data_IF_399459921489
#
_entry.id   IF_399459921489
#
_cell.length_a   1.000
_cell.length_b   1.000
_cell.length_c   1.000
_cell.angle_alpha   90.00
_cell.angle_beta   90.00
_cell.angle_gamma   90.00
#
_symmetry.space_group_name_H-M   'P 1'
#
loop_
_entity.id
_entity.type
_entity.pdbx_description
1 polymer ?
2 water ?
#
# COMPACT_ATOMS: atom_id res chain seq x y z
N UNK A 2 6.33 -11.35 6.59
CA UNK A 2 6.99 -10.16 7.10
C UNK A 2 8.42 -10.03 6.55
N UNK A 3 9.16 -9.05 7.05
CA UNK A 3 10.54 -8.85 6.62
C UNK A 3 11.37 -10.13 6.82
N UNK A 4 12.03 -10.58 5.75
CA UNK A 4 12.78 -11.82 5.80
C UNK A 4 12.02 -13.00 5.21
N UNK A 5 10.70 -12.91 5.09
CA UNK A 5 9.91 -14.01 4.53
C UNK A 5 10.34 -14.34 3.09
N UNK A 6 10.38 -15.64 2.79
CA UNK A 6 10.68 -16.13 1.44
C UNK A 6 9.35 -16.34 0.73
N UNK A 7 9.21 -15.82 -0.49
CA UNK A 7 7.91 -15.90 -1.15
C UNK A 7 8.12 -16.11 -2.64
N UNK A 8 7.02 -16.30 -3.35
CA UNK A 8 7.05 -16.40 -4.80
C UNK A 8 6.21 -15.25 -5.33
N UNK A 9 6.78 -14.48 -6.25
CA UNK A 9 6.03 -13.38 -6.85
C UNK A 9 4.93 -13.96 -7.73
N UNK A 10 3.71 -13.47 -7.55
CA UNK A 10 2.56 -14.01 -8.27
C UNK A 10 1.80 -12.88 -8.97
N UNK A 11 2.52 -12.07 -9.73
CA UNK A 11 1.94 -11.01 -10.53
C UNK A 11 2.90 -10.78 -11.69
N UNK A 12 2.49 -9.98 -12.66
CA UNK A 12 3.32 -9.77 -13.86
C UNK A 12 3.51 -8.30 -14.21
N UNK A 13 3.77 -7.45 -13.21
CA UNK A 13 3.93 -6.02 -13.44
C UNK A 13 4.94 -5.72 -14.55
N UNK A 15 8.15 -7.95 -17.05
CA UNK A 15 8.68 -9.26 -17.42
C UNK A 15 9.74 -9.73 -16.43
N UNK A 16 9.79 -11.04 -16.19
CA UNK A 16 10.82 -11.59 -15.34
C UNK A 16 10.44 -11.72 -13.88
N UNK A 18 7.05 -12.83 -12.67
CA UNK A 18 6.06 -13.88 -12.38
C UNK A 18 6.72 -15.22 -12.08
N UNK A 19 6.47 -15.74 -10.89
CA UNK A 19 7.04 -17.00 -10.46
C UNK A 19 8.46 -16.89 -9.91
N UNK A 20 8.99 -15.68 -9.86
CA UNK A 20 10.34 -15.50 -9.33
C UNK A 20 10.36 -15.71 -7.81
N UNK A 21 11.41 -16.39 -7.34
CA UNK A 21 11.63 -16.54 -5.91
C UNK A 21 12.05 -15.19 -5.36
N UNK A 22 11.53 -14.84 -4.19
CA UNK A 22 11.78 -13.51 -3.65
C UNK A 22 11.94 -13.53 -2.14
N UNK A 23 12.54 -12.49 -1.59
CA UNK A 23 12.60 -12.31 -0.14
C UNK A 23 12.10 -10.90 0.21
N UNK A 24 11.25 -10.81 1.23
CA UNK A 24 10.69 -9.54 1.66
C UNK A 24 11.69 -8.68 2.43
N UNK A 25 11.87 -7.45 1.99
CA UNK A 25 12.81 -6.55 2.67
C UNK A 25 12.12 -5.36 3.36
N UNK A 26 10.85 -5.15 3.05
CA UNK A 26 10.06 -4.16 3.78
C UNK A 26 8.59 -4.48 3.64
N UNK A 27 7.79 -4.08 4.64
CA UNK A 27 6.37 -4.34 4.68
C UNK A 27 5.70 -3.10 5.22
N UNK A 28 4.63 -2.64 4.55
CA UNK A 28 4.02 -1.35 4.86
C UNK A 28 2.49 -1.45 4.82
N UNK A 29 1.84 -1.15 5.94
CA UNK A 29 0.39 -0.99 5.95
C UNK A 29 0.17 0.41 5.44
N UNK A 30 -0.58 0.53 4.35
CA UNK A 30 -0.66 1.84 3.73
C UNK A 30 -1.81 1.85 2.75
N UNK A 31 -1.95 2.95 2.00
CA UNK A 31 -2.86 2.95 0.89
C UNK A 31 -2.05 2.82 -0.39
N UNK A 32 -2.42 1.85 -1.22
CA UNK A 32 -1.75 1.64 -2.49
C UNK A 32 -2.62 2.19 -3.60
N UNK A 33 -2.02 2.99 -4.47
CA UNK A 33 -2.78 3.59 -5.57
C UNK A 33 -2.29 3.04 -6.90
N UNK A 34 -3.22 2.91 -7.84
CA UNK A 34 -2.89 2.68 -9.23
C UNK A 34 -2.98 4.05 -9.89
N UNK A 35 -1.97 4.40 -10.67
CA UNK A 35 -1.89 5.74 -11.25
C UNK A 35 -1.52 5.73 -12.73
N UNK A 36 -1.97 6.76 -13.44
CA UNK A 36 -1.62 6.99 -14.83
C UNK A 36 -0.95 8.35 -14.95
N UNK A 37 0.14 8.42 -15.72
CA UNK A 37 0.85 9.67 -15.88
C UNK A 37 1.64 9.70 -17.18
N UNK A 38 1.98 10.91 -17.59
CA UNK A 38 2.94 11.14 -18.66
C UNK A 38 4.31 11.40 -18.02
N UNK A 39 5.32 10.58 -18.37
CA UNK A 39 6.65 10.74 -17.79
C UNK A 39 7.19 12.16 -18.04
N UNK A 40 8.11 12.60 -17.19
CA UNK A 40 8.68 13.94 -17.30
C UNK A 40 9.59 14.08 -18.52
N UNK A 41 10.16 12.95 -18.96
CA UNK A 41 11.05 12.92 -20.09
C UNK A 41 10.33 13.12 -21.42
N UNK A 42 9.06 12.74 -21.45
CA UNK A 42 8.21 12.96 -22.61
C UNK A 42 7.89 11.72 -23.41
N UNK A 43 8.27 10.55 -22.88
CA UNK A 43 7.96 9.29 -23.53
C UNK A 43 6.49 8.88 -23.44
N UNK A 44 6.23 7.60 -23.72
CA UNK A 44 4.88 7.06 -23.78
C UNK A 44 4.16 7.14 -22.44
N UNK A 45 2.85 7.36 -22.49
CA UNK A 45 2.06 7.49 -21.27
C UNK A 45 2.09 6.21 -20.45
N UNK A 46 2.18 6.35 -19.12
CA UNK A 46 2.12 5.19 -18.24
C UNK A 46 0.69 4.99 -17.77
N UNK A 47 0.11 3.83 -18.09
CA UNK A 47 -1.31 3.60 -17.84
C UNK A 47 -1.55 2.56 -16.76
N UNK A 48 -2.28 2.94 -15.71
CA UNK A 48 -2.59 2.06 -14.60
C UNK A 48 -1.38 1.38 -14.02
N UNK A 49 -0.44 2.17 -13.52
CA UNK A 49 0.75 1.61 -12.92
C UNK A 49 0.50 1.14 -11.46
N UNK A 50 0.76 -0.15 -11.22
CA UNK A 50 0.79 -0.70 -9.87
C UNK A 50 2.23 -0.70 -9.39
N UNK A 51 2.54 -0.07 -8.25
CA UNK A 51 1.64 0.73 -7.43
C UNK A 51 2.46 1.92 -6.96
N UNK A 52 1.81 3.01 -6.58
CA UNK A 52 2.48 4.01 -5.74
C UNK A 52 1.70 4.12 -4.43
N UNK A 53 2.41 4.36 -3.33
CA UNK A 53 1.76 4.35 -2.04
C UNK A 53 1.61 5.75 -1.48
N UNK A 54 0.89 5.86 -0.37
CA UNK A 54 0.58 7.16 0.23
C UNK A 54 1.83 8.01 0.41
N UNK A 55 2.87 7.36 0.93
CA UNK A 55 4.14 8.01 1.24
C UNK A 55 4.91 8.46 0.00
N UNK A 56 4.48 8.03 -1.17
CA UNK A 56 5.13 8.40 -2.41
C UNK A 56 4.43 9.54 -3.15
N UNK A 57 3.44 10.13 -2.51
CA UNK A 57 2.68 11.19 -3.16
C UNK A 57 2.92 12.53 -2.47
N UNK A 58 3.39 13.51 -3.23
CA UNK A 58 3.71 14.83 -2.71
C UNK A 58 2.55 15.42 -1.92
N UNK A 59 2.84 15.84 -0.68
CA UNK A 59 1.86 16.48 0.20
C UNK A 59 0.54 15.71 0.33
N UNK A 60 0.63 14.40 0.49
CA UNK A 60 -0.55 13.57 0.69
C UNK A 60 -0.91 13.48 2.17
N UNK A 61 0.10 13.54 3.02
CA UNK A 61 -0.09 13.44 4.46
C UNK A 61 -0.76 12.14 4.86
N UNK A 62 -1.66 12.23 5.82
CA UNK A 62 -2.45 11.07 6.25
C UNK A 62 -3.84 11.13 5.64
N UNK A 63 -3.98 11.93 4.58
CA UNK A 63 -5.25 12.08 3.90
C UNK A 63 -5.35 11.12 2.71
N UNK A 64 -6.28 10.18 2.80
CA UNK A 64 -6.55 9.29 1.70
C UNK A 64 -7.07 10.09 0.52
N UNK A 65 -6.53 9.82 -0.66
CA UNK A 65 -6.88 10.54 -1.87
C UNK A 65 -8.03 9.83 -2.56
N UNK A 66 -8.54 10.44 -3.64
CA UNK A 66 -9.67 9.83 -4.34
C UNK A 66 -9.35 9.54 -5.80
N UNK A 67 -9.90 8.44 -6.33
CA UNK A 67 -9.77 8.21 -7.78
C UNK A 67 -10.25 9.45 -8.52
N UNK A 68 -9.53 9.84 -9.57
CA UNK A 68 -9.82 11.09 -10.24
C UNK A 68 -8.90 12.22 -9.81
N UNK A 69 -8.30 12.12 -8.63
CA UNK A 69 -7.40 13.18 -8.17
C UNK A 69 -6.13 13.30 -9.02
N UNK A 70 -5.63 14.53 -9.16
CA UNK A 70 -4.36 14.80 -9.83
C UNK A 70 -3.31 15.01 -8.74
N UNK A 71 -2.22 14.25 -8.81
CA UNK A 71 -1.18 14.36 -7.80
C UNK A 71 0.18 14.45 -8.46
N UNK A 72 1.18 14.80 -7.67
CA UNK A 72 2.56 14.79 -8.13
C UNK A 72 3.23 13.59 -7.46
N UNK A 73 3.95 12.80 -8.25
CA UNK A 73 4.58 11.59 -7.72
C UNK A 73 5.97 11.89 -7.16
N UNK A 74 6.30 11.24 -6.04
CA UNK A 74 7.60 11.43 -5.41
C UNK A 74 8.45 10.16 -5.46
N UNK A 75 7.98 9.15 -6.18
CA UNK A 75 8.72 7.90 -6.31
C UNK A 75 9.51 7.89 -7.60
N UNK A 76 10.43 6.94 -7.73
CA UNK A 76 11.20 6.78 -8.95
C UNK A 76 11.37 5.32 -9.32
N UNK A 77 10.25 4.62 -9.46
CA UNK A 77 10.27 3.20 -9.78
C UNK A 77 10.80 2.97 -11.18
N UNK A 79 12.41 5.55 -14.83
CA UNK A 79 12.75 6.87 -15.34
C UNK A 79 11.50 7.67 -15.73
N UNK A 80 11.51 8.96 -15.42
CA UNK A 80 10.41 9.82 -15.80
C UNK A 80 9.27 9.89 -14.80
N UNK A 82 9.46 10.52 -11.22
CA UNK A 82 9.57 11.53 -10.16
C UNK A 82 9.12 12.91 -10.65
N UNK A 83 8.23 13.54 -9.87
CA UNK A 83 7.74 14.86 -10.18
C UNK A 83 6.63 14.90 -11.23
N UNK A 84 6.30 13.74 -11.79
CA UNK A 84 5.25 13.69 -12.80
C UNK A 84 3.88 14.00 -12.21
N UNK A 85 2.99 14.54 -13.03
CA UNK A 85 1.62 14.73 -12.61
C UNK A 85 0.88 13.44 -12.93
N UNK A 86 0.20 12.87 -11.94
CA UNK A 86 -0.52 11.63 -12.19
C UNK A 86 -1.98 11.68 -11.76
N UNK A 87 -2.79 10.86 -12.42
CA UNK A 87 -4.20 10.74 -12.06
C UNK A 87 -4.40 9.42 -11.33
N UNK A 88 -5.10 9.48 -10.21
CA UNK A 88 -5.34 8.26 -9.44
C UNK A 88 -6.48 7.51 -10.09
N UNK A 89 -6.21 6.27 -10.48
CA UNK A 89 -7.20 5.37 -11.07
C UNK A 89 -7.94 4.61 -9.98
N UNK A 90 -7.23 4.25 -8.91
CA UNK A 90 -7.86 3.56 -7.80
C UNK A 90 -7.01 3.64 -6.54
N UNK A 91 -7.62 3.35 -5.40
CA UNK A 91 -7.01 3.45 -4.08
C UNK A 91 -7.45 2.22 -3.32
N UNK A 92 -6.54 1.60 -2.54
CA UNK A 92 -6.89 0.39 -1.82
C UNK A 92 -6.12 0.33 -0.51
N UNK A 93 -6.83 0.08 0.58
CA UNK A 93 -6.13 -0.06 1.86
C UNK A 93 -5.54 -1.45 1.95
N UNK A 94 -4.21 -1.54 2.05
CA UNK A 94 -3.58 -2.85 2.04
C UNK A 94 -2.16 -2.85 2.62
N UNK A 95 -1.53 -4.00 2.62
CA UNK A 95 -0.12 -4.09 2.96
C UNK A 95 0.69 -4.26 1.68
N UNK A 96 1.73 -3.45 1.52
CA UNK A 96 2.60 -3.63 0.36
C UNK A 96 3.98 -4.03 0.83
N UNK A 97 4.68 -4.76 -0.03
CA UNK A 97 5.99 -5.30 0.29
C UNK A 97 7.00 -4.85 -0.74
N UNK A 99 10.60 -6.13 -2.22
CA UNK A 99 11.21 -7.45 -2.34
C UNK A 99 12.49 -7.46 -3.16
N UNK A 100 13.42 -8.34 -2.78
CA UNK A 100 14.55 -8.70 -3.61
C UNK A 100 14.15 -9.95 -4.39
N UNK A 101 14.49 -10.02 -5.67
CA UNK A 101 14.17 -11.24 -6.43
C UNK A 101 15.16 -11.47 -7.57
N UNK A 102 15.15 -12.68 -8.09
CA UNK A 102 15.96 -13.03 -9.25
C UNK A 102 15.09 -13.08 -10.50
N UNK A 103 15.34 -12.16 -11.45
CA UNK A 103 14.61 -12.15 -12.72
C UNK A 103 14.61 -13.51 -13.40
N UNK A 104 13.43 -13.95 -13.80
CA UNK A 104 13.30 -15.23 -14.48
C UNK A 104 13.84 -15.11 -15.91
N UNK A 105 13.94 -13.88 -16.40
CA UNK A 105 14.38 -13.62 -17.77
C UNK A 105 15.90 -13.72 -17.97
N UNK A 106 16.65 -13.07 -17.09
CA UNK A 106 18.09 -12.84 -17.27
C UNK A 106 18.91 -13.36 -16.10
N UNK A 107 18.23 -13.67 -15.00
CA UNK A 107 18.91 -14.12 -13.80
C UNK A 107 19.48 -12.98 -12.97
N UNK A 108 19.20 -11.74 -13.36
CA UNK A 108 19.69 -10.56 -12.60
C UNK A 108 19.05 -10.52 -11.22
N UNK A 109 19.87 -10.22 -10.21
CA UNK A 109 19.38 -10.08 -8.83
C UNK A 109 18.84 -8.68 -8.62
N UNK A 110 17.51 -8.54 -8.62
CA UNK A 110 16.89 -7.23 -8.46
C UNK A 110 16.71 -6.92 -6.97
N UNK A 111 17.06 -5.69 -6.58
CA UNK A 111 17.07 -5.34 -5.16
C UNK A 111 15.99 -4.31 -4.83
N UNK A 112 15.36 -4.48 -3.67
CA UNK A 112 14.39 -3.53 -3.15
C UNK A 112 13.35 -3.11 -4.17
N UNK A 113 12.67 -4.07 -4.75
CA UNK A 113 11.67 -3.76 -5.76
C UNK A 113 10.39 -3.28 -5.09
N UNK A 114 9.89 -2.14 -5.55
CA UNK A 114 8.62 -1.59 -5.09
C UNK A 114 7.64 -1.62 -6.26
N UNK A 115 6.46 -2.22 -6.10
CA UNK A 115 5.98 -2.83 -4.87
C UNK A 115 5.14 -4.01 -5.30
N UNK A 116 4.94 -4.96 -4.41
CA UNK A 116 3.89 -5.95 -4.59
C UNK A 116 3.04 -6.04 -3.34
N UNK A 117 1.76 -6.30 -3.55
CA UNK A 117 0.82 -6.48 -2.45
C UNK A 117 0.75 -7.95 -2.08
N UNK A 118 0.21 -8.26 -0.90
CA UNK A 118 0.13 -9.67 -0.46
C UNK A 118 -0.72 -10.53 -1.37
N UNK A 119 -1.72 -9.91 -2.00
CA UNK A 119 -2.53 -10.61 -3.00
C UNK A 119 -1.67 -11.02 -4.18
N UNK A 120 -0.53 -10.38 -4.34
CA UNK A 120 0.37 -10.61 -5.47
C UNK A 120 1.53 -11.54 -5.12
N UNK A 121 1.51 -12.11 -3.92
CA UNK A 121 2.59 -12.98 -3.47
C UNK A 121 2.05 -14.33 -3.03
N UNK A 122 2.87 -15.38 -3.17
CA UNK A 122 2.56 -16.70 -2.61
C UNK A 122 3.68 -17.06 -1.65
N UNK A 123 3.34 -17.62 -0.49
CA UNK A 123 4.38 -18.05 0.45
C UNK A 123 4.64 -19.56 0.37
N UNK B 2 -15.20 7.66 0.24
CA UNK B 2 -13.78 7.41 0.01
C UNK B 2 -13.37 6.20 0.81
N UNK B 3 -12.12 5.79 0.64
CA UNK B 3 -11.55 4.71 1.45
C UNK B 3 -11.58 5.10 2.93
N UNK B 4 -12.04 4.19 3.77
CA UNK B 4 -12.22 4.50 5.18
C UNK B 4 -13.62 5.00 5.52
N UNK B 5 -14.44 5.29 4.52
CA UNK B 5 -15.81 5.73 4.80
C UNK B 5 -16.62 4.59 5.45
N UNK B 6 -17.50 4.97 6.37
CA UNK B 6 -18.40 4.03 7.02
C UNK B 6 -19.76 4.05 6.32
N UNK B 7 -20.17 2.91 5.79
CA UNK B 7 -21.35 2.87 4.95
C UNK B 7 -22.33 1.77 5.36
N UNK B 8 -23.53 1.76 4.78
CA UNK B 8 -24.45 0.64 4.96
C UNK B 8 -24.70 0.01 3.59
N UNK B 9 -24.56 -1.31 3.53
CA UNK B 9 -24.74 -2.02 2.27
C UNK B 9 -26.22 -2.09 1.90
N UNK B 10 -26.55 -1.62 0.69
CA UNK B 10 -27.93 -1.65 0.22
C UNK B 10 -28.07 -2.46 -1.07
N UNK B 11 -27.70 -3.73 -0.99
CA UNK B 11 -27.84 -4.64 -2.11
C UNK B 11 -27.87 -6.04 -1.55
N UNK B 12 -28.36 -6.99 -2.33
CA UNK B 12 -28.42 -8.37 -1.88
C UNK B 12 -27.95 -9.31 -2.99
N UNK B 13 -26.94 -8.87 -3.75
CA UNK B 13 -26.50 -9.71 -4.87
C UNK B 13 -25.73 -10.95 -4.44
N UNK B 15 -25.79 -13.42 -0.47
CA UNK B 15 -26.49 -13.50 0.81
C UNK B 15 -25.65 -13.00 1.98
N UNK B 16 -26.31 -12.39 2.96
CA UNK B 16 -25.63 -11.95 4.16
C UNK B 16 -25.04 -10.54 4.13
N UNK B 18 -27.02 -7.58 2.87
CA UNK B 18 -28.05 -6.54 2.90
C UNK B 18 -28.21 -5.94 4.29
N UNK B 19 -28.02 -4.64 4.41
CA UNK B 19 -28.14 -3.98 5.70
C UNK B 19 -26.87 -4.00 6.55
N UNK B 20 -25.81 -4.68 6.09
CA UNK B 20 -24.59 -4.77 6.90
C UNK B 20 -23.88 -3.43 7.02
N UNK B 21 -23.41 -3.10 8.22
CA UNK B 21 -22.52 -1.95 8.40
C UNK B 21 -21.17 -2.31 7.76
N UNK B 22 -20.60 -1.39 6.99
CA UNK B 22 -19.37 -1.73 6.27
C UNK B 22 -18.38 -0.59 6.25
N UNK B 23 -17.13 -0.90 5.95
CA UNK B 23 -16.09 0.10 5.77
C UNK B 23 -15.55 -0.04 4.36
N UNK B 24 -15.46 1.05 3.61
CA UNK B 24 -14.84 1.00 2.28
C UNK B 24 -13.34 0.80 2.43
N UNK B 25 -12.80 -0.24 1.79
CA UNK B 25 -11.36 -0.50 1.86
C UNK B 25 -10.70 -0.22 0.51
N UNK B 26 -11.50 0.07 -0.52
CA UNK B 26 -10.96 0.30 -1.85
C UNK B 26 -11.97 0.99 -2.74
N UNK B 27 -11.49 1.92 -3.59
CA UNK B 27 -12.32 2.65 -4.54
C UNK B 27 -11.65 2.62 -5.92
N UNK B 28 -12.41 2.25 -6.95
CA UNK B 28 -11.87 2.13 -8.30
C UNK B 28 -12.73 2.93 -9.28
N UNK B 29 -12.11 3.82 -10.05
CA UNK B 29 -12.82 4.47 -11.16
C UNK B 29 -12.69 3.56 -12.37
N UNK B 30 -13.78 2.94 -12.78
CA UNK B 30 -13.67 1.90 -13.79
C UNK B 30 -15.00 1.68 -14.51
N UNK B 31 -15.09 0.56 -15.22
CA UNK B 31 -16.37 0.12 -15.75
C UNK B 31 -16.74 -1.20 -15.09
N UNK B 32 -17.98 -1.29 -14.64
CA UNK B 32 -18.47 -2.47 -13.96
C UNK B 32 -19.40 -3.25 -14.88
N UNK B 33 -19.12 -4.54 -15.06
CA UNK B 33 -19.92 -5.37 -15.94
C UNK B 33 -20.73 -6.39 -15.16
N UNK B 34 -21.93 -6.66 -15.65
CA UNK B 34 -22.71 -7.80 -15.20
C UNK B 34 -22.41 -8.91 -16.20
N UNK B 35 -22.01 -10.06 -15.68
CA UNK B 35 -21.60 -11.16 -16.56
C UNK B 35 -22.33 -12.46 -16.22
N UNK B 36 -22.47 -13.30 -17.23
CA UNK B 36 -23.00 -14.66 -17.04
C UNK B 36 -21.92 -15.60 -17.55
N UNK B 37 -21.68 -16.68 -16.83
CA UNK B 37 -20.61 -17.60 -17.21
C UNK B 37 -20.82 -19.03 -16.73
N UNK B 38 -20.19 -19.95 -17.44
CA UNK B 38 -20.14 -21.34 -17.00
C UNK B 38 -18.86 -21.53 -16.16
N UNK B 39 -19.03 -21.94 -14.89
CA UNK B 39 -17.86 -22.05 -14.00
C UNK B 39 -16.87 -23.09 -14.51
N UNK B 40 -15.62 -23.02 -14.07
CA UNK B 40 -14.59 -23.95 -14.52
C UNK B 40 -14.66 -25.27 -13.77
N UNK B 41 -15.36 -25.27 -12.63
CA UNK B 41 -15.41 -26.41 -11.74
C UNK B 41 -16.67 -27.26 -11.85
N UNK B 42 -17.38 -27.20 -12.97
CA UNK B 42 -18.53 -28.08 -13.19
C UNK B 42 -19.87 -27.67 -12.58
N UNK B 43 -19.94 -26.53 -11.90
CA UNK B 43 -21.20 -26.08 -11.30
C UNK B 43 -22.18 -25.54 -12.33
N UNK B 44 -23.38 -25.14 -11.87
CA UNK B 44 -24.37 -24.58 -12.78
C UNK B 44 -23.93 -23.21 -13.27
N UNK B 45 -24.49 -22.76 -14.39
CA UNK B 45 -24.14 -21.46 -14.94
C UNK B 45 -24.41 -20.37 -13.92
N UNK B 46 -23.56 -19.35 -13.91
CA UNK B 46 -23.78 -18.23 -13.03
C UNK B 46 -24.43 -17.14 -13.87
N UNK B 47 -25.59 -16.68 -13.44
CA UNK B 47 -26.35 -15.75 -14.26
C UNK B 47 -26.32 -14.37 -13.66
N UNK B 48 -26.08 -13.39 -14.54
CA UNK B 48 -26.06 -11.98 -14.18
C UNK B 48 -25.34 -11.70 -12.87
N UNK B 49 -24.06 -12.03 -12.85
CA UNK B 49 -23.21 -11.80 -11.70
C UNK B 49 -22.77 -10.34 -11.61
N UNK B 50 -23.04 -9.73 -10.46
CA UNK B 50 -22.52 -8.40 -10.15
C UNK B 50 -21.36 -8.59 -9.19
N UNK B 51 -20.15 -8.11 -9.54
CA UNK B 51 -19.81 -7.43 -10.77
C UNK B 51 -18.41 -7.90 -11.13
N UNK B 52 -18.01 -7.70 -12.38
CA UNK B 52 -16.57 -7.73 -12.66
C UNK B 52 -16.17 -6.41 -13.27
N UNK B 53 -14.94 -5.98 -13.01
CA UNK B 53 -14.54 -4.66 -13.51
C UNK B 53 -13.57 -4.80 -14.68
N UNK B 54 -13.34 -3.68 -15.38
CA UNK B 54 -12.51 -3.66 -16.58
C UNK B 54 -11.19 -4.38 -16.34
N UNK B 55 -10.63 -4.09 -15.17
CA UNK B 55 -9.33 -4.59 -14.76
C UNK B 55 -9.33 -6.10 -14.54
N UNK B 56 -10.51 -6.71 -14.48
CA UNK B 56 -10.64 -8.15 -14.20
C UNK B 56 -10.92 -8.98 -15.43
N UNK B 57 -10.81 -8.35 -16.59
CA UNK B 57 -11.11 -9.03 -17.83
C UNK B 57 -9.84 -9.22 -18.62
N UNK B 58 -9.58 -10.47 -19.01
CA UNK B 58 -8.30 -10.85 -19.60
C UNK B 58 -8.12 -10.14 -20.93
N UNK B 59 -7.00 -9.44 -21.08
CA UNK B 59 -6.64 -8.71 -22.30
C UNK B 59 -7.67 -7.68 -22.75
N UNK B 60 -8.44 -7.17 -21.79
CA UNK B 60 -9.43 -6.14 -22.10
C UNK B 60 -8.73 -4.82 -22.38
N UNK B 61 -7.65 -4.56 -21.65
CA UNK B 61 -6.98 -3.28 -21.73
C UNK B 61 -7.88 -2.16 -21.25
N UNK B 62 -7.99 -1.10 -22.03
CA UNK B 62 -8.76 0.07 -21.62
C UNK B 62 -10.00 0.23 -22.49
N UNK B 63 -10.11 -0.62 -23.51
CA UNK B 63 -11.27 -0.60 -24.41
C UNK B 63 -12.56 -0.96 -23.68
N UNK B 64 -13.51 -0.03 -23.65
CA UNK B 64 -14.84 -0.31 -23.13
C UNK B 64 -15.42 -1.50 -23.90
N UNK B 65 -16.01 -2.45 -23.19
CA UNK B 65 -16.61 -3.60 -23.86
C UNK B 65 -18.11 -3.37 -24.00
N UNK B 66 -18.73 -4.15 -24.89
CA UNK B 66 -20.15 -3.97 -25.20
C UNK B 66 -20.94 -5.19 -24.74
N UNK B 67 -22.19 -4.96 -24.29
CA UNK B 67 -23.03 -6.09 -23.92
C UNK B 67 -23.05 -7.05 -25.10
N UNK B 68 -23.04 -8.36 -24.84
CA UNK B 68 -23.04 -9.32 -25.93
C UNK B 68 -21.66 -9.89 -26.19
N UNK B 69 -20.63 -9.15 -25.79
CA UNK B 69 -19.25 -9.62 -25.94
C UNK B 69 -18.96 -10.82 -25.06
N UNK B 70 -18.18 -11.75 -25.58
CA UNK B 70 -17.69 -12.91 -24.83
C UNK B 70 -16.23 -12.65 -24.46
N UNK B 71 -15.88 -12.93 -23.20
CA UNK B 71 -14.56 -12.61 -22.66
C UNK B 71 -14.09 -13.72 -21.72
N UNK B 72 -12.81 -13.67 -21.35
CA UNK B 72 -12.26 -14.53 -20.30
C UNK B 72 -12.07 -13.73 -19.02
N UNK B 73 -12.52 -14.28 -17.89
CA UNK B 73 -12.41 -13.59 -16.60
C UNK B 73 -11.07 -13.85 -15.91
N UNK B 74 -10.42 -12.78 -15.45
CA UNK B 74 -9.16 -12.91 -14.70
C UNK B 74 -9.41 -12.95 -13.19
N UNK B 75 -10.64 -12.66 -12.78
CA UNK B 75 -11.00 -12.55 -11.38
C UNK B 75 -11.41 -13.88 -10.76
N UNK B 76 -11.39 -13.94 -9.43
CA UNK B 76 -11.72 -15.15 -8.68
C UNK B 76 -12.58 -14.84 -7.47
N UNK B 77 -13.69 -14.15 -7.70
CA UNK B 77 -14.58 -13.78 -6.60
C UNK B 77 -15.12 -15.04 -5.93
N UNK B 79 -14.84 -19.64 -6.42
CA UNK B 79 -14.26 -20.77 -7.12
C UNK B 79 -15.04 -21.03 -8.39
N UNK B 80 -14.31 -21.30 -9.48
CA UNK B 80 -14.97 -21.56 -10.75
C UNK B 80 -14.94 -20.39 -11.70
N UNK B 82 -12.20 -17.84 -12.21
CA UNK B 82 -10.94 -17.51 -12.86
C UNK B 82 -10.79 -18.37 -14.12
N UNK B 83 -10.58 -17.71 -15.26
CA UNK B 83 -10.45 -18.41 -16.52
C UNK B 83 -11.76 -18.80 -17.20
N UNK B 84 -12.91 -18.53 -16.55
CA UNK B 84 -14.21 -18.84 -17.16
C UNK B 84 -14.48 -17.98 -18.38
N UNK B 85 -15.18 -18.54 -19.36
CA UNK B 85 -15.66 -17.77 -20.51
C UNK B 85 -16.97 -17.13 -20.10
N UNK B 86 -17.08 -15.83 -20.32
CA UNK B 86 -18.22 -15.08 -19.82
C UNK B 86 -18.82 -14.25 -20.93
N UNK B 87 -20.13 -14.05 -20.86
CA UNK B 87 -20.82 -13.14 -21.78
C UNK B 87 -21.17 -11.85 -21.04
N UNK B 88 -20.95 -10.70 -21.65
CA UNK B 88 -21.29 -9.45 -20.97
C UNK B 88 -22.79 -9.08 -21.09
N UNK B 89 -23.49 -9.02 -19.96
CA UNK B 89 -24.90 -8.64 -19.94
C UNK B 89 -25.09 -7.12 -19.98
N UNK B 90 -24.22 -6.41 -19.29
CA UNK B 90 -24.31 -4.94 -19.25
C UNK B 90 -23.01 -4.32 -18.81
N UNK B 91 -22.92 -3.00 -19.02
CA UNK B 91 -21.70 -2.24 -18.73
C UNK B 91 -22.13 -0.90 -18.16
N UNK B 92 -21.48 -0.45 -17.10
CA UNK B 92 -21.82 0.80 -16.43
C UNK B 92 -20.56 1.51 -15.97
N UNK B 93 -20.39 2.76 -16.41
CA UNK B 93 -19.27 3.57 -15.95
C UNK B 93 -19.60 4.08 -14.57
N UNK B 94 -18.76 3.77 -13.59
CA UNK B 94 -19.09 4.10 -12.22
C UNK B 94 -17.87 3.87 -11.32
N UNK B 95 -17.93 4.41 -10.11
CA UNK B 95 -16.94 4.09 -9.11
C UNK B 95 -17.41 2.80 -8.45
N UNK B 96 -16.48 1.87 -8.25
CA UNK B 96 -16.83 0.64 -7.55
C UNK B 96 -15.96 0.58 -6.32
N UNK B 97 -16.50 -0.05 -5.28
CA UNK B 97 -15.83 -0.12 -4.00
C UNK B 97 -15.62 -1.56 -3.51
N UNK B 99 -15.37 -3.66 0.10
CA UNK B 99 -15.84 -3.39 1.46
C UNK B 99 -15.54 -4.53 2.42
N UNK B 100 -15.28 -4.15 3.67
CA UNK B 100 -15.22 -5.10 4.79
C UNK B 100 -16.53 -4.96 5.54
N UNK B 101 -17.18 -6.08 5.87
CA UNK B 101 -18.43 -6.04 6.62
C UNK B 101 -18.62 -7.34 7.39
N UNK B 102 -19.51 -7.34 8.38
CA UNK B 102 -19.81 -8.59 9.06
C UNK B 102 -21.09 -9.19 8.48
N UNK B 103 -20.99 -10.44 8.02
CA UNK B 103 -22.14 -11.13 7.44
C UNK B 103 -23.32 -11.07 8.41
N UNK B 104 -24.45 -10.55 7.92
CA UNK B 104 -25.65 -10.39 8.73
C UNK B 104 -26.22 -11.75 9.09
N UNK B 105 -25.82 -12.76 8.32
CA UNK B 105 -26.34 -14.12 8.46
C UNK B 105 -25.39 -15.02 9.25
N UNK B 106 -24.11 -14.97 8.91
CA UNK B 106 -23.14 -15.93 9.45
C UNK B 106 -22.24 -15.42 10.58
N UNK B 107 -22.14 -14.10 10.72
CA UNK B 107 -21.22 -13.53 11.69
C UNK B 107 -19.77 -13.54 11.23
N UNK B 108 -19.52 -14.07 10.03
CA UNK B 108 -18.19 -14.04 9.43
C UNK B 108 -17.80 -12.60 9.06
N UNK B 109 -16.59 -12.20 9.46
CA UNK B 109 -16.04 -10.91 9.03
C UNK B 109 -15.59 -11.07 7.58
N UNK B 110 -16.27 -10.39 6.67
CA UNK B 110 -15.91 -10.48 5.27
C UNK B 110 -14.90 -9.39 4.96
N UNK B 111 -13.81 -9.76 4.27
CA UNK B 111 -12.73 -8.82 3.99
C UNK B 111 -12.66 -8.52 2.49
N UNK B 112 -12.47 -7.25 2.15
CA UNK B 112 -12.29 -6.82 0.76
C UNK B 112 -13.27 -7.46 -0.21
N UNK B 113 -14.56 -7.34 0.06
CA UNK B 113 -15.55 -7.86 -0.87
C UNK B 113 -15.52 -7.08 -2.19
N UNK B 114 -15.38 -7.79 -3.29
CA UNK B 114 -15.47 -7.21 -4.62
C UNK B 114 -16.81 -7.66 -5.19
N UNK B 115 -17.75 -6.76 -5.46
CA UNK B 115 -17.58 -5.32 -5.46
C UNK B 115 -18.97 -4.77 -5.11
N UNK B 116 -19.03 -3.50 -4.72
CA UNK B 116 -20.32 -2.80 -4.60
C UNK B 116 -20.20 -1.45 -5.27
N UNK B 117 -21.23 -1.07 -6.01
CA UNK B 117 -21.19 0.22 -6.68
C UNK B 117 -21.72 1.27 -5.73
N UNK B 118 -21.45 2.53 -6.05
CA UNK B 118 -21.97 3.65 -5.26
C UNK B 118 -23.47 3.52 -5.03
N UNK B 119 -24.22 3.16 -6.07
CA UNK B 119 -25.67 3.01 -5.95
C UNK B 119 -26.11 1.89 -5.01
N UNK B 120 -25.18 0.99 -4.67
CA UNK B 120 -25.50 -0.15 -3.80
C UNK B 120 -25.14 0.13 -2.34
N UNK B 121 -24.77 1.37 -2.05
CA UNK B 121 -24.38 1.73 -0.71
C UNK B 121 -25.17 2.92 -0.18
N UNK B 122 -25.42 2.91 1.14
CA UNK B 122 -26.05 4.02 1.82
C UNK B 122 -25.14 4.57 2.90
N UNK B 123 -25.26 5.87 3.12
CA UNK B 123 -24.62 6.55 4.22
C UNK B 123 -25.68 6.93 5.23
N UNK B 124 -25.34 7.01 6.51
CA UNK B 124 -26.28 7.52 7.49
C UNK B 124 -26.11 9.04 7.58
N UNK B 125 -27.09 9.73 8.19
CA UNK B 125 -26.95 11.14 8.50
C UNK B 125 -25.71 11.37 9.35
N UNK C 2 29.64 6.24 6.67
CA UNK C 2 30.05 5.53 7.88
C UNK C 2 30.15 6.42 9.11
N UNK C 3 30.45 5.82 10.25
CA UNK C 3 30.62 6.60 11.48
C UNK C 3 31.75 7.59 11.25
N UNK C 4 31.48 8.87 11.43
CA UNK C 4 32.48 9.89 11.19
C UNK C 4 32.20 10.70 9.94
N UNK C 5 31.37 10.17 9.05
CA UNK C 5 31.02 10.89 7.83
C UNK C 5 30.40 12.26 8.14
N UNK C 6 30.74 13.24 7.32
CA UNK C 6 30.14 14.57 7.40
C UNK C 6 29.06 14.65 6.35
N UNK C 7 27.85 15.03 6.77
CA UNK C 7 26.69 14.97 5.89
C UNK C 7 25.81 16.17 6.15
N UNK C 8 24.77 16.30 5.33
CA UNK C 8 23.77 17.34 5.49
C UNK C 8 22.45 16.64 5.65
N UNK C 9 21.68 17.04 6.64
CA UNK C 9 20.42 16.37 6.89
C UNK C 9 19.40 16.78 5.83
N UNK C 10 18.75 15.79 5.22
CA UNK C 10 17.74 16.05 4.17
C UNK C 10 16.43 15.38 4.54
N UNK C 11 15.91 15.70 5.71
CA UNK C 11 14.61 15.22 6.15
C UNK C 11 14.09 16.12 7.27
N UNK C 12 12.77 16.15 7.44
CA UNK C 12 12.16 17.03 8.42
C UNK C 12 11.36 16.24 9.43
N UNK C 13 12.00 15.27 10.10
CA UNK C 13 11.34 14.51 11.14
C UNK C 13 10.96 15.47 12.22
N UNK C 15 11.60 19.65 13.73
CA UNK C 15 11.94 21.00 13.35
C UNK C 15 13.40 21.26 13.70
N UNK C 16 14.13 21.94 12.82
CA UNK C 16 15.49 22.34 13.12
C UNK C 16 16.56 21.37 12.64
N UNK C 18 16.38 19.96 9.08
CA UNK C 18 16.53 20.03 7.63
C UNK C 18 17.61 21.04 7.28
N UNK C 19 18.56 20.59 6.46
CA UNK C 19 19.62 21.47 6.01
C UNK C 19 20.80 21.56 6.95
N UNK C 20 20.65 21.07 8.17
CA UNK C 20 21.71 21.18 9.15
C UNK C 20 22.90 20.30 8.77
N UNK C 21 24.11 20.82 8.96
CA UNK C 21 25.33 20.05 8.74
C UNK C 21 25.50 19.11 9.92
N UNK C 22 25.83 17.86 9.62
CA UNK C 22 25.85 16.84 10.67
C UNK C 22 27.04 15.89 10.53
N UNK C 23 27.37 15.24 11.64
CA UNK C 23 28.38 14.19 11.62
C UNK C 23 27.72 12.90 12.07
N UNK C 24 27.97 11.81 11.36
CA UNK C 24 27.43 10.51 11.78
C UNK C 24 28.18 10.03 13.02
N UNK C 25 27.47 9.64 14.07
CA UNK C 25 28.15 9.20 15.27
C UNK C 25 27.82 7.74 15.60
N UNK C 26 26.92 7.16 14.81
CA UNK C 26 26.56 5.75 14.99
C UNK C 26 25.89 5.17 13.76
N UNK C 27 26.09 3.88 13.52
CA UNK C 27 25.50 3.15 12.41
C UNK C 27 25.07 1.77 12.92
N UNK C 28 23.83 1.39 12.61
CA UNK C 28 23.20 0.18 13.16
C UNK C 28 22.55 -0.60 12.03
N UNK C 29 22.99 -1.84 11.80
CA UNK C 29 22.27 -2.71 10.86
C UNK C 29 21.10 -3.27 11.63
N UNK C 30 19.88 -3.07 11.14
CA UNK C 30 18.74 -3.42 11.98
C UNK C 30 17.46 -3.51 11.16
N UNK C 31 16.34 -3.66 11.85
CA UNK C 31 15.04 -3.44 11.22
C UNK C 31 14.50 -2.13 11.75
N UNK C 32 14.06 -1.27 10.85
CA UNK C 32 13.56 0.03 11.27
C UNK C 32 12.07 0.02 11.07
N UNK C 33 11.37 0.56 12.06
CA UNK C 33 9.92 0.59 12.07
C UNK C 33 9.40 2.01 12.11
N UNK C 34 8.31 2.22 11.39
CA UNK C 34 7.50 3.41 11.59
C UNK C 34 6.36 3.02 12.53
N UNK C 35 6.18 3.81 13.58
CA UNK C 35 5.20 3.50 14.60
C UNK C 35 4.31 4.70 14.88
N UNK C 36 3.08 4.41 15.33
CA UNK C 36 2.20 5.45 15.85
C UNK C 36 1.87 5.13 17.30
N UNK C 37 1.82 6.16 18.14
CA UNK C 37 1.50 5.95 19.55
C UNK C 37 0.97 7.20 20.23
N UNK C 38 0.19 6.97 21.29
CA UNK C 38 -0.25 8.03 22.19
C UNK C 38 0.74 8.10 23.36
N UNK C 39 1.43 9.24 23.51
CA UNK C 39 2.43 9.40 24.56
C UNK C 39 1.86 9.19 25.97
N UNK C 40 2.69 8.71 26.89
CA UNK C 40 2.28 8.51 28.28
C UNK C 40 2.00 9.80 29.07
N UNK C 41 2.38 10.95 28.53
CA UNK C 41 2.34 12.20 29.29
C UNK C 41 1.30 13.24 28.86
N UNK C 42 0.28 12.81 28.12
CA UNK C 42 -0.78 13.74 27.72
C UNK C 42 -0.58 14.42 26.37
N UNK C 43 0.58 14.19 25.76
CA UNK C 43 0.87 14.80 24.47
C UNK C 43 -0.08 14.36 23.37
N UNK C 44 -0.06 15.06 22.24
CA UNK C 44 -0.84 14.65 21.07
C UNK C 44 -0.38 13.29 20.58
N UNK C 45 -1.28 12.57 19.92
CA UNK C 45 -0.93 11.28 19.35
C UNK C 45 0.20 11.46 18.34
N UNK C 46 1.22 10.60 18.40
CA UNK C 46 2.31 10.69 17.45
C UNK C 46 2.02 9.71 16.33
N UNK C 47 1.97 10.23 15.11
CA UNK C 47 1.50 9.43 13.99
C UNK C 47 2.61 9.17 12.99
N UNK C 48 2.76 7.91 12.62
CA UNK C 48 3.81 7.50 11.67
C UNK C 48 5.17 8.10 11.97
N UNK C 49 5.65 7.85 13.18
CA UNK C 49 6.95 8.33 13.60
C UNK C 49 8.10 7.49 13.00
N UNK C 50 9.01 8.15 12.30
CA UNK C 50 10.28 7.55 11.88
C UNK C 50 11.31 8.00 12.90
N UNK C 51 12.06 7.09 13.53
CA UNK C 51 11.97 5.64 13.39
C UNK C 51 12.15 5.06 14.80
N UNK C 52 11.67 3.85 15.04
CA UNK C 52 12.20 3.06 16.14
C UNK C 52 12.80 1.80 15.56
N UNK C 53 13.85 1.27 16.20
CA UNK C 53 14.52 0.11 15.64
C UNK C 53 14.28 -1.12 16.50
N UNK C 54 14.66 -2.29 15.98
CA UNK C 54 14.43 -3.58 16.66
C UNK C 54 14.92 -3.61 18.13
N UNK C 55 16.07 -3.00 18.38
CA UNK C 55 16.62 -3.01 19.73
C UNK C 55 15.82 -2.10 20.67
N UNK C 56 14.87 -1.34 20.13
CA UNK C 56 14.17 -0.34 20.94
C UNK C 56 12.75 -0.78 21.29
N UNK C 57 12.44 -2.03 21.00
CA UNK C 57 11.08 -2.52 21.24
C UNK C 57 11.16 -3.60 22.31
N UNK C 58 10.32 -3.47 23.34
CA UNK C 58 10.37 -4.34 24.51
C UNK C 58 10.15 -5.81 24.14
N UNK C 59 11.07 -6.66 24.59
CA UNK C 59 10.97 -8.11 24.41
C UNK C 59 11.00 -8.59 22.96
N UNK C 60 11.43 -7.72 22.05
CA UNK C 60 11.39 -8.06 20.62
C UNK C 60 12.46 -9.09 20.27
N UNK C 61 13.58 -9.05 21.00
CA UNK C 61 14.74 -9.87 20.71
C UNK C 61 15.19 -9.75 19.27
N UNK C 62 15.28 -10.88 18.60
CA UNK C 62 15.70 -10.88 17.20
C UNK C 62 14.56 -11.22 16.27
N UNK C 63 13.37 -11.37 16.83
CA UNK C 63 12.17 -11.66 16.05
C UNK C 63 11.55 -10.36 15.53
N UNK C 64 11.53 -10.23 14.22
CA UNK C 64 11.08 -9.04 13.53
C UNK C 64 9.56 -8.86 13.67
N UNK C 65 9.07 -7.63 13.72
CA UNK C 65 7.64 -7.40 13.89
C UNK C 65 6.94 -7.04 12.58
N UNK C 66 5.63 -7.22 12.57
CA UNK C 66 4.82 -7.12 11.36
C UNK C 66 3.96 -5.87 11.49
N UNK C 67 3.68 -5.19 10.37
CA UNK C 67 2.74 -4.08 10.47
C UNK C 67 1.42 -4.58 11.07
N UNK C 68 0.85 -3.81 12.00
CA UNK C 68 -0.34 -4.25 12.68
C UNK C 68 -0.04 -4.70 14.09
N UNK C 69 1.21 -5.10 14.35
CA UNK C 69 1.59 -5.52 15.69
C UNK C 69 1.48 -4.34 16.64
N UNK C 70 1.19 -4.66 17.89
CA UNK C 70 1.06 -3.69 18.97
C UNK C 70 2.16 -4.03 19.95
N UNK C 71 3.03 -3.06 20.25
CA UNK C 71 4.22 -3.31 21.03
C UNK C 71 4.41 -2.25 22.09
N UNK C 72 5.44 -2.45 22.91
CA UNK C 72 5.79 -1.47 23.93
C UNK C 72 7.15 -0.93 23.57
N UNK C 73 7.24 0.40 23.51
CA UNK C 73 8.51 1.05 23.15
C UNK C 73 9.42 1.17 24.36
N UNK C 74 10.71 0.92 24.16
CA UNK C 74 11.69 1.14 25.21
C UNK C 74 12.53 2.39 24.94
N UNK C 75 12.29 3.03 23.80
CA UNK C 75 13.08 4.19 23.38
C UNK C 75 12.51 5.46 23.96
N UNK C 76 13.37 6.48 24.11
CA UNK C 76 12.94 7.74 24.69
C UNK C 76 13.44 8.91 23.84
N UNK C 77 13.20 8.84 22.54
CA UNK C 77 13.60 9.90 21.63
C UNK C 77 12.87 11.20 21.99
N UNK C 79 9.89 12.81 25.07
CA UNK C 79 9.24 12.57 26.34
C UNK C 79 7.88 11.91 26.09
N UNK C 80 7.52 10.99 26.96
CA UNK C 80 6.27 10.28 26.83
C UNK C 80 6.35 9.10 25.88
N UNK C 82 8.83 6.48 26.02
CA UNK C 82 9.25 5.27 26.74
C UNK C 82 8.05 4.61 27.44
N UNK C 83 7.86 3.32 27.19
CA UNK C 83 6.73 2.60 27.77
C UNK C 83 5.41 2.75 27.00
N UNK C 84 5.35 3.60 25.97
CA UNK C 84 4.07 3.78 25.28
C UNK C 84 3.71 2.52 24.49
N UNK C 85 2.41 2.27 24.34
CA UNK C 85 1.95 1.20 23.49
C UNK C 85 1.89 1.74 22.08
N UNK C 86 2.53 1.07 21.14
CA UNK C 86 2.60 1.62 19.79
C UNK C 86 2.18 0.60 18.76
N UNK C 87 1.53 1.08 17.69
CA UNK C 87 1.20 0.23 16.55
C UNK C 87 2.29 0.34 15.48
N UNK C 88 2.72 -0.81 14.95
CA UNK C 88 3.73 -0.81 13.90
C UNK C 88 3.06 -0.48 12.55
N UNK C 89 3.47 0.60 11.89
CA UNK C 89 2.94 0.96 10.57
C UNK C 89 3.77 0.33 9.45
N UNK C 90 5.06 0.12 9.69
CA UNK C 90 5.87 -0.49 8.65
C UNK C 90 7.17 -1.00 9.23
N UNK C 91 7.85 -1.84 8.45
CA UNK C 91 9.08 -2.48 8.87
C UNK C 91 9.96 -2.62 7.64
N UNK C 92 11.25 -2.35 7.82
CA UNK C 92 12.22 -2.36 6.72
C UNK C 92 13.58 -2.80 7.22
N UNK C 93 14.19 -3.75 6.53
CA UNK C 93 15.56 -4.12 6.81
C UNK C 93 16.45 -3.06 6.19
N UNK C 94 17.28 -2.43 7.00
CA UNK C 94 18.09 -1.31 6.54
C UNK C 94 19.20 -0.98 7.55
N UNK C 95 19.91 0.12 7.31
CA UNK C 95 20.87 0.62 8.29
C UNK C 95 20.36 1.98 8.73
N UNK C 96 20.43 2.25 10.03
CA UNK C 96 20.11 3.58 10.54
C UNK C 96 21.32 4.26 11.16
N UNK C 97 21.30 5.59 11.16
CA UNK C 97 22.41 6.39 11.68
C UNK C 97 21.95 7.31 12.80
N UNK C 99 23.08 11.03 14.52
CA UNK C 99 23.84 12.19 14.07
C UNK C 99 23.96 13.26 15.15
N UNK C 100 25.07 14.00 15.11
CA UNK C 100 25.26 15.20 15.91
C UNK C 100 25.09 16.39 14.96
N UNK C 101 24.34 17.41 15.40
CA UNK C 101 24.12 18.60 14.57
C UNK C 101 23.66 19.78 15.42
N UNK C 102 23.66 20.98 14.86
CA UNK C 102 23.12 22.14 15.58
C UNK C 102 21.72 22.49 15.05
N UNK C 103 20.75 22.56 15.96
CA UNK C 103 19.36 22.85 15.58
C UNK C 103 19.29 24.20 14.88
N UNK C 104 18.61 24.24 13.74
CA UNK C 104 18.54 25.45 12.92
C UNK C 104 17.48 26.41 13.47
N UNK C 105 16.71 25.93 14.44
CA UNK C 105 15.61 26.68 15.02
C UNK C 105 15.89 27.11 16.46
N UNK C 106 16.50 26.21 17.23
CA UNK C 106 16.80 26.50 18.62
C UNK C 106 18.24 26.93 18.84
N UNK C 107 19.11 26.61 17.89
CA UNK C 107 20.54 26.85 18.03
C UNK C 107 21.24 25.89 19.00
N UNK C 108 20.50 24.94 19.56
CA UNK C 108 21.08 23.99 20.50
C UNK C 108 21.96 22.95 19.80
N UNK C 109 23.04 22.52 20.45
CA UNK C 109 23.80 21.37 19.98
C UNK C 109 22.97 20.11 20.23
N UNK C 110 22.63 19.39 19.17
CA UNK C 110 21.88 18.13 19.36
C UNK C 110 22.84 16.96 19.26
N UNK C 111 22.82 16.09 20.27
CA UNK C 111 23.74 14.96 20.35
C UNK C 111 23.04 13.62 20.13
N UNK C 112 23.64 12.78 19.29
CA UNK C 112 23.15 11.44 19.03
C UNK C 112 21.67 11.36 18.75
N UNK C 113 21.27 12.05 17.71
CA UNK C 113 19.88 12.04 17.33
C UNK C 113 19.56 10.74 16.64
N UNK C 114 18.51 10.07 17.13
CA UNK C 114 18.03 8.81 16.56
C UNK C 114 16.68 9.06 15.91
N UNK C 115 16.50 8.71 14.64
CA UNK C 115 17.49 8.08 13.78
C UNK C 115 17.30 8.71 12.40
N UNK C 116 18.31 8.58 11.53
CA UNK C 116 18.10 8.85 10.11
C UNK C 116 18.60 7.68 9.28
N UNK C 117 18.05 7.52 8.08
CA UNK C 117 18.57 6.56 7.12
C UNK C 117 19.41 7.29 6.10
N UNK C 118 20.11 6.50 5.28
CA UNK C 118 20.97 7.06 4.25
C UNK C 118 20.12 7.86 3.27
N UNK C 119 18.90 7.39 3.03
CA UNK C 119 17.98 8.11 2.14
C UNK C 119 17.70 9.51 2.65
N UNK C 120 17.89 9.71 3.96
CA UNK C 120 17.53 10.98 4.58
C UNK C 120 18.69 11.95 4.72
N UNK C 121 19.86 11.56 4.21
CA UNK C 121 21.05 12.40 4.33
C UNK C 121 21.60 12.80 2.97
N UNK C 122 22.35 13.90 2.93
CA UNK C 122 23.09 14.27 1.73
C UNK C 122 24.59 14.42 2.01
N UNK C 123 25.37 14.22 0.95
CA UNK C 123 26.81 14.43 1.00
C UNK C 123 27.22 15.59 0.11
N UNK C 124 28.35 16.21 0.41
CA UNK C 124 28.89 17.27 -0.45
C UNK C 124 29.94 16.71 -1.43
#
# INVERSE_FOLDING_TARGET
XKVGSQVIINTSHXKGXKGAEATVTGAYDTTAYVVSYTPTNGGQRVDHHKWVIQEEIKDAGDKTLQPGDQVILEASHXKGXKGATAEIDSAEKTTVYXVDYTSTTSGEKVKNHKWVTEDELLEHHHHHH
XKVGSQVIINTSHXKGXKGAEATVTGAYDTTAYVVSYTPTNGGQRVDHHKWVIQEEIKDAGDKTLQPGDQVILEASHXKGXKGATAEIDSAEKTTVYXVDYTSTTSGEKVKNHKWVTEDELLEHHHHHH
XKVGSQVIINTSHXKGXKGAEATVTGAYDTTAYVVSYTPTNGGQRVDHHKWVIQEEIKDAGDKTLQPGDQVILEASHXKGXKGATAEIDSAEKTTVYXVDYTSTTSGEKVKNHKWVTEDELLEHHHHHH
#
